data_IF_443772488327
#
_entry.id   IF_443772488327
#
_cell.length_a   1.000
_cell.length_b   1.000
_cell.length_c   1.000
_cell.angle_alpha   90.00
_cell.angle_beta   90.00
_cell.angle_gamma   90.00
#
_symmetry.space_group_name_H-M   'P 1'
#
loop_
_entity.id
_entity.type
_entity.pdbx_description
1 polymer ?
#
# COMPACT_ATOMS: atom_id res chain seq x y z
N UNK A 1 -41.10 25.58 26.06
CA UNK A 1 -40.26 24.40 26.94
C UNK A 1 -40.29 22.51 25.98
N UNK A 2 -39.15 22.65 25.65
CA UNK A 2 -37.56 23.26 26.07
C UNK A 2 -37.23 21.55 25.40
N UNK A 3 -36.20 21.78 24.30
CA UNK A 3 -35.27 20.97 23.72
C UNK A 3 -34.04 20.28 24.94
N UNK A 4 -33.81 18.70 24.68
CA UNK A 4 -32.62 18.58 24.79
C UNK A 4 -31.50 18.11 23.45
N UNK A 5 -30.53 18.91 22.95
CA UNK A 5 -29.70 18.65 21.93
C UNK A 5 -29.01 17.70 22.57
N UNK A 6 -28.95 16.39 21.98
CA UNK A 6 -28.39 15.28 21.75
C UNK A 6 -27.08 16.07 20.93
N UNK A 7 -26.41 16.46 22.08
CA UNK A 7 -24.53 16.73 21.09
C UNK A 7 -24.13 15.31 22.24
N UNK A 8 -22.85 14.97 21.23
CA UNK A 8 -22.14 13.79 21.41
C UNK A 8 -21.95 12.92 20.47
N UNK A 9 -20.55 12.68 19.90
CA UNK A 9 -19.43 13.13 19.93
C UNK A 9 -18.46 13.19 18.23
N UNK A 10 -17.57 14.17 18.28
CA UNK A 10 -16.95 13.75 17.90
C UNK A 10 -16.04 13.04 17.29
N UNK A 11 -15.49 12.02 17.10
CA UNK A 11 -14.73 10.93 17.00
C UNK A 11 -13.22 11.98 16.60
N UNK A 12 -12.71 12.61 17.21
CA UNK A 12 -11.40 12.88 16.65
C UNK A 12 -10.43 11.11 16.69
N UNK A 13 -10.25 10.82 15.94
CA UNK A 13 -9.50 9.80 15.45
C UNK A 13 -7.88 10.74 15.40
N UNK A 14 -7.21 11.08 16.29
CA UNK A 14 -6.11 10.77 17.41
C UNK A 14 -5.35 9.31 16.21
N UNK A 15 -5.04 9.55 14.79
CA UNK A 15 -3.83 8.95 14.22
C UNK A 15 -2.30 9.57 14.58
N UNK A 16 -1.43 9.09 15.04
CA UNK A 16 0.06 9.33 15.56
C UNK A 16 0.60 9.65 14.72
N UNK A 17 1.63 10.79 15.19
CA UNK A 17 2.74 11.02 14.38
C UNK A 17 3.52 9.57 13.94
N UNK A 18 3.73 9.59 12.68
CA UNK A 18 4.44 8.72 11.96
C UNK A 18 6.23 9.26 12.35
N UNK A 19 6.31 7.99 13.15
CA UNK A 19 7.42 7.78 13.82
C UNK A 19 9.20 7.60 12.12
N UNK A 20 9.46 8.78 12.06
CA UNK A 20 10.43 8.77 10.68
C UNK A 20 11.09 8.30 11.74
N UNK A 21 11.85 6.94 11.37
CA UNK A 21 12.84 6.35 12.30
C UNK A 21 13.28 4.79 11.33
N UNK A 22 13.89 4.61 11.17
CA UNK A 22 14.43 2.78 10.32
C UNK A 22 14.56 3.21 8.74
N UNK A 23 15.23 3.49 8.25
CA UNK A 23 16.12 2.76 7.05
C UNK A 23 17.68 3.17 7.33
N UNK A 24 18.25 2.72 8.57
CA UNK A 24 19.94 2.99 8.28
C UNK A 24 20.57 1.31 8.45
N UNK A 25 21.06 0.42 7.44
CA UNK A 25 21.70 -0.45 7.09
C UNK A 25 21.10 -2.20 6.96
N UNK A 26 20.04 -1.98 6.39
CA UNK A 26 20.00 -3.53 5.50
C UNK A 26 20.38 -3.46 4.10
N UNK A 27 21.42 -4.65 3.58
CA UNK A 27 21.45 -5.19 2.87
C UNK A 27 20.17 -4.87 1.58
N UNK A 28 19.93 -3.89 1.05
CA UNK A 28 18.93 -3.58 -0.08
C UNK A 28 18.89 -4.91 -0.69
N UNK A 29 18.13 -5.59 -0.87
CA UNK A 29 17.79 -6.41 -2.22
C UNK A 29 16.89 -5.45 -3.00
N UNK A 30 16.89 -4.86 -4.23
CA UNK A 30 15.93 -4.37 -4.84
C UNK A 30 15.34 -5.56 -6.08
N UNK A 31 14.01 -5.23 -6.39
CA UNK A 31 13.55 -5.97 -7.37
C UNK A 31 12.89 -5.47 -8.08
N UNK A 32 12.21 -5.66 -9.61
CA UNK A 32 12.10 -4.88 -10.48
C UNK A 32 10.53 -4.83 -10.24
N UNK A 33 9.44 -3.55 -10.37
CA UNK A 33 8.33 -3.38 -10.11
C UNK A 33 7.64 -4.50 -10.68
N UNK A 34 7.31 -5.12 -11.86
CA UNK A 34 7.23 -5.94 -12.49
C UNK A 34 6.91 -7.70 -11.58
N UNK A 35 8.37 -7.57 -11.06
CA UNK A 35 8.75 -8.69 -10.11
C UNK A 35 7.75 -8.52 -8.44
N UNK A 36 7.91 -7.61 -8.35
CA UNK A 36 7.13 -6.77 -7.01
C UNK A 36 5.72 -7.71 -7.05
N UNK A 37 5.13 -7.07 -8.45
CA UNK A 37 3.81 -7.08 -8.83
C UNK A 37 3.27 -8.90 -9.03
N UNK A 38 3.96 -9.49 -9.44
CA UNK A 38 4.17 -10.68 -10.02
C UNK A 38 4.13 -11.62 -8.32
N UNK A 39 4.55 -11.43 -7.72
CA UNK A 39 4.97 -12.31 -5.95
C UNK A 39 3.49 -11.39 -5.60
N UNK A 40 3.37 -10.30 -5.32
CA UNK A 40 1.96 -10.43 -4.28
C UNK A 40 1.10 -10.81 -5.27
N UNK A 41 0.80 -10.93 -6.51
CA UNK A 41 -0.28 -11.42 -6.99
C UNK A 41 0.03 -13.02 -6.64
N UNK A 42 0.96 -13.56 -6.60
CA UNK A 42 0.71 -15.20 -5.96
C UNK A 42 0.98 -15.34 -4.78
N UNK A 43 1.31 -14.75 -3.62
CA UNK A 43 0.29 -15.06 -2.42
C UNK A 43 -0.74 -15.05 -1.95
N UNK A 44 -2.11 -14.95 -2.78
CA UNK A 44 -3.16 -15.19 -2.70
C UNK A 44 -3.47 -16.55 -2.89
N UNK A 45 -2.42 -17.45 -3.53
CA UNK A 45 -2.09 -19.13 -3.31
C UNK A 45 -1.67 -19.56 -2.03
N UNK A 46 -0.87 -19.20 -1.08
CA UNK A 46 -0.85 -19.24 -0.05
C UNK A 46 -1.52 -18.94 1.19
N UNK A 47 -2.43 -19.94 2.01
CA UNK A 47 -3.01 -19.18 2.59
C UNK A 47 -2.37 -18.96 3.66
N UNK A 48 -3.38 -17.56 4.42
CA UNK A 48 -2.70 -16.90 5.56
C UNK A 48 -1.39 -16.18 5.74
N UNK A 49 -0.55 -16.25 3.77
CA UNK A 49 0.08 -15.41 3.60
C UNK A 49 -0.30 -13.85 3.02
N UNK A 50 0.86 -12.66 3.52
CA UNK A 50 0.36 -11.50 3.27
C UNK A 50 1.84 -10.70 2.93
N UNK A 51 1.54 -9.49 2.39
CA UNK A 51 2.71 -8.35 2.51
C UNK A 51 2.59 -7.32 2.98
N UNK A 52 3.92 -6.57 2.59
CA UNK A 52 4.26 -5.14 3.90
C UNK A 52 4.34 -4.63 2.29
N UNK A 53 3.81 -3.23 2.07
CA UNK A 53 3.87 -2.28 1.22
C UNK A 53 4.23 -1.21 1.92
N UNK A 54 5.21 -0.40 0.98
CA UNK A 54 5.54 1.18 1.40
C UNK A 54 5.08 1.62 0.32
N UNK A 55 4.21 2.76 0.35
CA UNK A 55 4.05 3.82 -1.47
C UNK A 55 3.90 4.89 -0.66
N UNK A 56 4.65 5.87 -1.63
CA UNK A 56 4.33 7.75 -1.62
C UNK A 56 2.83 7.41 -2.02
N UNK A 57 2.36 8.77 -0.45
CA UNK A 57 0.66 9.49 -1.33
C UNK A 57 0.50 10.19 -2.56
N UNK A 58 -0.60 10.01 -3.42
CA UNK A 58 -0.69 10.69 -4.36
C UNK A 58 -2.25 11.09 -4.19
N UNK A 59 -2.55 12.18 -3.48
CA UNK A 59 -4.01 12.40 -3.58
C UNK A 59 -4.41 13.82 -4.60
N UNK A 60 -5.13 13.82 -4.83
CA UNK A 60 -5.16 14.91 -6.23
C UNK A 60 -6.29 15.99 -5.80
N UNK A 61 -7.00 15.60 -4.86
CA UNK A 61 -8.05 16.38 -4.10
C UNK A 61 -7.94 17.35 -2.93
N UNK A 62 -7.23 16.38 -2.34
CA UNK A 62 -6.23 17.17 -0.46
C UNK A 62 -4.78 17.68 -1.06
N UNK A 63 -4.54 17.81 -2.44
CA UNK A 63 -3.11 18.13 -3.19
C UNK A 63 -2.09 17.42 -1.65
N UNK A 64 -2.46 16.13 -1.26
CA UNK A 64 -1.08 15.95 -0.10
C UNK A 64 -0.44 14.82 -1.43
N UNK A 65 1.24 14.83 -1.19
CA UNK A 65 1.35 14.17 -2.27
C UNK A 65 3.10 14.32 -1.54
N UNK A 66 3.75 12.86 -1.83
CA UNK A 66 4.96 12.55 -1.41
C UNK A 66 5.19 11.67 0.30
N UNK A 67 4.47 11.57 1.18
CA UNK A 67 4.59 11.24 2.03
C UNK A 67 4.68 9.57 2.29
N UNK A 68 5.24 8.74 2.39
CA UNK A 68 5.88 7.43 2.55
C UNK A 68 4.67 6.96 3.40
N UNK A 69 3.57 5.95 3.15
CA UNK A 69 2.83 5.18 3.99
C UNK A 69 3.20 4.10 3.72
N UNK A 70 3.14 3.07 4.86
CA UNK A 70 3.40 2.03 5.67
C UNK A 70 1.78 0.92 5.79
N UNK A 71 1.84 0.07 4.89
CA UNK A 71 0.65 -0.90 4.84
C UNK A 71 1.07 -2.45 5.18
N UNK A 72 0.78 -2.80 6.38
CA UNK A 72 1.02 -4.31 6.58
C UNK A 72 -0.22 -5.15 6.87
N UNK A 73 0.56 -6.11 6.68
CA UNK A 73 -0.62 -7.69 6.42
C UNK A 73 -1.49 -7.08 5.25
N UNK A 74 -0.96 -6.94 3.97
CA UNK A 74 -1.89 -6.62 3.03
C UNK A 74 -2.26 -8.10 2.65
N UNK A 75 -3.10 -7.90 1.11
CA UNK A 75 -3.30 -9.29 0.05
C UNK A 75 -3.64 -8.26 -1.03
N UNK A 76 -3.31 -8.94 -2.04
CA UNK A 76 -3.79 -8.29 -3.25
C UNK A 76 -4.94 -8.79 -4.06
N UNK A 77 -5.82 -7.71 -4.63
CA UNK A 77 -7.18 -8.21 -4.52
C UNK A 77 -7.45 -8.06 -6.39
N UNK A 78 -7.89 -8.61 -7.08
CA UNK A 78 -8.46 -8.71 -8.18
C UNK A 78 -8.43 -7.42 -8.48
N UNK A 79 -8.75 -6.23 -9.45
CA UNK A 79 -9.32 -4.73 -9.99
C UNK A 79 -10.82 -4.48 -10.01
N UNK A 80 -11.14 -3.57 -9.88
CA UNK A 80 -12.35 -3.17 -10.15
C UNK A 80 -12.53 -3.05 -11.87
N UNK A 81 -13.57 -3.16 -12.01
CA UNK A 81 -14.49 -2.97 -13.25
C UNK A 81 -13.98 -1.46 -13.73
N UNK A 82 -13.35 -1.41 -15.16
CA UNK A 82 -12.52 -0.48 -16.00
C UNK A 82 -13.42 1.08 -16.00
N UNK A 83 -14.75 1.13 -15.53
CA UNK A 83 -15.71 1.71 -15.84
C UNK A 83 -15.51 3.01 -14.13
N UNK A 84 -15.09 2.52 -13.23
CA UNK A 84 -14.35 3.14 -11.96
C UNK A 84 -13.45 4.06 -11.81
N UNK A 85 -12.35 3.78 -12.79
CA UNK A 85 -10.81 4.79 -12.82
C UNK A 85 -11.05 6.13 -13.37
N UNK A 86 -10.40 6.99 -13.00
CA UNK A 86 -10.14 7.84 -13.72
C UNK A 86 -8.76 7.78 -14.79
N UNK A 87 -8.14 6.78 -14.17
CA UNK A 87 -7.30 6.71 -15.43
C UNK A 87 -6.81 4.94 -16.20
N UNK A 88 -6.71 4.52 -16.50
CA UNK A 88 -6.03 3.06 -16.95
C UNK A 88 -6.85 2.21 -15.61
N UNK A 89 -7.14 1.65 -15.21
CA UNK A 89 -7.07 0.42 -14.32
C UNK A 89 -5.75 -0.33 -13.68
N UNK A 90 -5.04 -0.37 -15.34
CA UNK A 90 -3.77 -1.04 -15.06
C UNK A 90 -2.96 -0.34 -14.72
N UNK A 91 -2.78 0.81 -14.47
CA UNK A 91 -1.80 1.72 -13.16
C UNK A 91 -2.35 1.32 -11.76
N UNK A 92 -3.32 1.39 -11.54
CA UNK A 92 -3.59 0.88 -9.97
C UNK A 92 -3.32 -0.32 -9.52
N UNK A 93 -2.93 -0.44 -8.09
CA UNK A 93 -2.50 -1.51 -7.45
C UNK A 93 -3.54 -1.59 -6.10
N UNK A 94 -4.28 -2.62 -6.18
CA UNK A 94 -5.38 -2.85 -5.68
C UNK A 94 -5.40 -3.68 -4.59
N UNK A 95 -5.60 -3.59 -3.23
CA UNK A 95 -5.06 -4.23 -2.27
C UNK A 95 -6.16 -4.08 -1.31
N UNK A 96 -5.97 -5.21 -0.29
CA UNK A 96 -6.91 -4.82 1.18
C UNK A 96 -5.74 -5.33 2.06
N UNK A 97 -6.12 -4.27 3.39
CA UNK A 97 -5.76 -4.43 4.64
C UNK A 97 -6.24 -5.14 5.57
N UNK A 98 -5.39 -6.39 5.63
CA UNK A 98 -6.24 -7.37 6.47
C UNK A 98 -6.22 -6.78 8.07
N UNK A 99 -5.36 -5.65 8.46
CA UNK A 99 -5.59 -5.02 9.93
C UNK A 99 -7.06 -4.43 9.94
N UNK A 100 -7.56 -3.79 9.17
CA UNK A 100 -8.52 -3.13 9.00
C UNK A 100 -9.61 -3.25 8.26
N UNK A 101 -9.52 -4.69 7.59
CA UNK A 101 -10.84 -5.01 6.16
C UNK A 101 -10.48 -3.80 5.43
N UNK A 102 -10.11 -2.80 5.33
CA UNK A 102 -10.20 -1.78 4.18
C UNK A 102 -9.59 -2.24 2.83
N UNK A 103 -10.39 -1.90 1.76
CA UNK A 103 -10.04 -1.99 0.37
C UNK A 103 -9.24 -0.89 0.18
N UNK A 104 -7.82 -0.95 -0.38
CA UNK A 104 -7.11 0.21 -0.68
C UNK A 104 -6.79 0.21 -2.17
N UNK A 105 -5.99 1.04 -3.39
CA UNK A 105 -5.68 1.03 -3.83
C UNK A 105 -4.34 2.15 -3.82
N UNK A 106 -3.26 1.87 -4.84
CA UNK A 106 -2.16 3.24 -4.85
C UNK A 106 -1.67 3.11 -6.08
N UNK A 107 -1.28 3.61 -6.77
CA UNK A 107 -0.84 3.84 -8.05
C UNK A 107 0.63 2.33 -8.06
N UNK A 108 0.91 1.82 -8.95
CA UNK A 108 1.79 0.56 -9.17
C UNK A 108 3.30 1.44 -8.87
N UNK A 109 3.68 2.62 -9.68
CA UNK A 109 4.75 3.75 -9.76
C UNK A 109 5.41 3.94 -8.89
N UNK A 110 4.33 4.37 -7.52
CA UNK A 110 4.61 4.75 -6.37
C UNK A 110 5.23 3.73 -5.32
N UNK A 111 4.68 2.48 -5.65
CA UNK A 111 5.64 1.62 -4.63
C UNK A 111 6.78 1.77 -4.48
N UNK A 112 7.48 2.19 -3.57
CA UNK A 112 8.77 1.83 -3.19
C UNK A 112 9.13 0.78 -2.01
N UNK A 113 8.70 -0.01 -1.43
CA UNK A 113 8.98 -0.72 -1.05
C UNK A 113 8.26 -2.09 -0.77
N UNK A 114 8.71 -3.38 -0.51
CA UNK A 114 7.49 -4.57 -0.44
C UNK A 114 8.24 -5.30 0.57
N UNK A 115 8.07 -6.30 1.39
CA UNK A 115 8.31 -7.45 1.87
C UNK A 115 6.95 -8.39 1.80
N UNK A 116 7.87 -9.88 1.91
CA UNK A 116 7.18 -10.99 1.30
C UNK A 116 7.28 -12.11 2.69
N UNK A 117 6.48 -13.01 3.13
CA UNK A 117 7.21 -14.42 3.28
C UNK A 117 8.29 -15.16 2.54
N UNK A 118 8.45 -15.98 3.55
CA UNK A 118 9.01 -15.65 5.22
C UNK A 118 9.57 -15.04 5.66
N UNK A 119 10.71 -14.08 5.22
CA UNK A 119 11.40 -13.55 5.73
C UNK A 119 11.00 -11.99 6.04
N UNK A 120 9.84 -11.18 5.35
CA UNK A 120 9.30 -9.79 5.69
C UNK A 120 10.54 -9.40 5.45
N UNK A 121 11.75 -9.15 5.03
CA UNK A 121 12.45 -8.43 4.74
C UNK A 121 12.24 -7.37 3.52
N UNK A 122 12.46 -6.40 3.91
CA UNK A 122 12.12 -5.14 2.93
C UNK A 122 13.14 -4.98 1.81
N UNK A 123 12.36 -5.75 0.47
CA UNK A 123 13.07 -4.81 -0.71
C UNK A 123 12.90 -4.03 -1.25
N UNK A 124 13.47 -3.36 -1.78
CA UNK A 124 13.37 -2.24 -2.45
C UNK A 124 12.62 -2.49 -4.21
N UNK A 125 11.79 -1.57 -4.63
CA UNK A 125 10.81 -1.73 -5.76
C UNK A 125 12.37 -0.56 -7.09
N UNK A 126 12.20 -1.15 -8.24
CA UNK A 126 12.79 -0.38 -9.37
C UNK A 126 11.71 -0.66 -10.06
N UNK A 127 11.49 0.70 -10.78
CA UNK A 127 10.74 0.30 -11.70
C UNK A 127 11.28 0.49 -13.05
N UNK A 128 12.60 1.84 -12.90
CA UNK A 128 13.20 2.11 -14.37
C UNK A 128 14.54 1.42 -14.74
N UNK A 129 14.95 0.90 -13.57
CA UNK A 129 16.03 -0.45 -13.74
C UNK A 129 15.85 -2.03 -14.10
N UNK A 130 15.08 -1.89 -15.39
CA UNK A 130 14.84 -3.23 -16.34
C UNK A 130 16.23 -3.74 -16.63
N UNK A 131 17.16 -4.42 -15.61
CA UNK A 131 18.12 -5.78 -15.80
C UNK A 131 16.90 -7.12 -15.91
N UNK A 132 16.40 -7.40 -16.62
CA UNK A 132 15.89 -8.78 -16.81
C UNK A 132 16.98 -9.53 -16.72
N UNK A 133 17.22 -10.59 -15.88
CA UNK A 133 17.96 -11.70 -15.93
C UNK A 133 17.19 -12.77 -16.32
N UNK A 134 17.12 -12.38 -17.52
CA UNK A 134 16.51 -14.01 -18.63
C UNK A 134 18.16 -14.93 -18.53
#
# INVERSE_FOLDING_TARGET
MGKPARTMQAFFVLSAPVNSGFFCGMNEKTISGAEAIRRARNLKLVPGAYFTLLHLTCNFKTNEYGALRKFERCRMRPGLKEDTFRMDGEMYFPFEDLTTGDNKMCFKKLMRFIAFPPDYRILKIDWFNGKTND
#
